data_IF_085454550034
#
_entry.id   IF_085454550034
#
_cell.length_a   1.000
_cell.length_b   1.000
_cell.length_c   1.000
_cell.angle_alpha   90.00
_cell.angle_beta   90.00
_cell.angle_gamma   90.00
#
_symmetry.space_group_name_H-M   'P 1'
#
loop_
_entity.id
_entity.type
_entity.pdbx_description
1 polymer ?
#
# COMPACT_ATOMS: atom_id res chain seq x y z
N UNK A 1 46.27 30.79 27.46
CA UNK A 1 44.74 30.66 27.02
C UNK A 1 43.72 29.84 26.00
N UNK A 2 43.05 29.00 27.03
CA UNK A 2 42.21 28.15 26.78
C UNK A 2 41.47 27.33 27.59
N UNK A 3 40.68 27.66 28.77
CA UNK A 3 40.36 26.51 29.20
C UNK A 3 39.34 26.13 28.76
N UNK A 4 38.93 24.82 28.96
CA UNK A 4 38.19 24.04 28.47
C UNK A 4 37.29 23.78 29.58
N UNK A 5 35.88 24.53 29.15
CA UNK A 5 34.96 24.33 30.40
C UNK A 5 33.77 22.88 29.78
N UNK A 6 34.32 22.24 30.99
CA UNK A 6 33.24 20.80 31.28
C UNK A 6 31.98 21.21 31.65
N UNK A 7 30.80 21.12 30.67
CA UNK A 7 29.35 21.56 31.39
C UNK A 7 28.62 20.04 31.13
N UNK A 8 28.59 19.99 33.12
CA UNK A 8 27.92 19.09 33.37
C UNK A 8 26.30 19.75 33.26
N UNK A 9 25.31 18.78 32.58
CA UNK A 9 24.12 18.98 32.62
C UNK A 9 23.65 17.62 33.88
N UNK A 10 23.21 18.76 34.78
CA UNK A 10 22.03 17.66 35.71
C UNK A 10 21.12 17.42 35.60
N UNK A 11 20.84 16.01 35.62
CA UNK A 11 19.81 15.64 35.84
C UNK A 11 18.96 15.57 36.84
N UNK A 12 17.60 16.37 36.51
CA UNK A 12 16.49 16.70 37.93
C UNK A 12 15.95 15.43 37.53
N UNK A 13 15.90 14.12 38.78
CA UNK A 13 14.52 13.08 38.49
C UNK A 13 13.58 13.37 39.29
N UNK A 14 12.36 13.68 39.14
CA UNK A 14 11.31 14.01 39.65
C UNK A 14 10.42 12.90 39.59
N UNK A 15 10.36 12.32 41.29
CA UNK A 15 10.08 11.45 41.69
C UNK A 15 8.80 11.39 41.93
N UNK A 16 7.47 11.25 41.22
CA UNK A 16 5.88 10.57 41.76
C UNK A 16 5.63 9.63 42.72
N UNK A 17 5.59 9.53 43.62
CA UNK A 17 4.73 8.65 44.53
C UNK A 17 3.31 8.47 43.78
N UNK A 18 3.84 6.84 43.53
CA UNK A 18 1.98 6.46 43.23
C UNK A 18 1.60 5.72 44.59
N UNK A 19 0.73 6.14 44.59
CA UNK A 19 -0.01 5.54 45.85
C UNK A 19 -0.85 4.26 45.33
N UNK A 20 -0.72 3.55 46.68
CA UNK A 20 -0.90 1.83 46.11
C UNK A 20 -2.69 2.37 46.94
N UNK A 21 -3.78 1.60 46.14
CA UNK A 21 -4.89 1.26 45.86
C UNK A 21 -5.24 0.12 45.89
N UNK A 22 -5.45 -0.72 47.02
CA UNK A 22 -5.84 -1.57 46.56
C UNK A 22 -7.29 -1.26 46.66
N UNK A 23 -8.11 -2.14 45.80
CA UNK A 23 -9.53 -2.69 45.27
C UNK A 23 -9.85 -3.80 44.80
N UNK A 24 -10.43 -4.46 45.46
CA UNK A 24 -11.08 -5.98 45.42
C UNK A 24 -12.32 -5.98 44.59
N UNK A 25 -12.82 -6.63 43.50
CA UNK A 25 -14.10 -6.80 43.94
C UNK A 25 -14.20 -6.24 42.21
N UNK A 26 -14.92 -6.98 40.88
CA UNK A 26 -15.32 -8.26 40.76
C UNK A 26 -16.42 -8.47 39.89
N UNK A 27 -16.80 -9.14 39.13
CA UNK A 27 -17.63 -9.95 37.37
C UNK A 27 -16.75 -9.69 36.40
N UNK A 28 -15.69 -10.46 36.01
CA UNK A 28 -15.90 -10.93 34.71
C UNK A 28 -16.86 -11.40 33.67
N UNK A 29 -17.38 -10.48 33.90
CA UNK A 29 -19.06 -11.09 32.35
C UNK A 29 -18.06 -11.44 30.81
N UNK A 30 -18.42 -12.89 31.26
CA UNK A 30 -17.66 -13.50 30.40
C UNK A 30 -19.15 -13.57 28.99
N UNK A 31 -18.58 -13.17 27.39
CA UNK A 31 -19.44 -13.52 26.98
C UNK A 31 -19.37 -15.18 26.64
N UNK A 32 -21.11 -15.45 26.16
CA UNK A 32 -21.42 -17.02 26.23
C UNK A 32 -20.89 -17.12 24.66
N UNK A 33 -20.22 -17.97 24.02
CA UNK A 33 -20.31 -18.90 22.92
C UNK A 33 -21.09 -19.63 22.22
N UNK A 34 -21.97 -19.50 21.27
CA UNK A 34 -22.93 -20.33 20.52
C UNK A 34 -21.65 -21.25 20.10
N UNK A 35 -22.30 -22.88 20.19
CA UNK A 35 -21.99 -24.25 20.18
C UNK A 35 -22.40 -24.39 18.53
N UNK A 36 -21.04 -25.07 17.89
CA UNK A 36 -21.44 -25.57 16.33
C UNK A 36 -22.24 -26.90 16.59
N UNK A 37 -23.10 -26.43 15.66
CA UNK A 37 -23.74 -27.91 14.91
C UNK A 37 -23.48 -28.30 13.40
N UNK A 38 -23.40 -29.24 13.51
CA UNK A 38 -22.53 -30.43 12.13
C UNK A 38 -24.59 -30.49 11.88
N UNK A 39 -24.65 -31.29 10.63
CA UNK A 39 -25.22 -32.13 9.44
C UNK A 39 -25.79 -30.92 8.72
N UNK A 40 -25.95 -31.32 7.19
CA UNK A 40 -25.93 -32.60 6.76
C UNK A 40 -25.45 -32.55 4.66
N UNK A 41 -24.86 -33.82 4.39
CA UNK A 41 -25.15 -33.89 2.80
C UNK A 41 -26.39 -34.31 2.23
N UNK A 42 -26.37 -34.05 1.15
CA UNK A 42 -26.83 -34.92 0.29
C UNK A 42 -27.11 -33.83 -1.24
N UNK A 43 -26.55 -34.03 -2.57
CA UNK A 43 -26.03 -35.03 -3.37
C UNK A 43 -27.61 -34.94 -4.09
N UNK A 44 -27.24 -34.51 -5.62
CA UNK A 44 -27.56 -35.04 -6.89
C UNK A 44 -27.42 -34.23 -8.12
N UNK A 45 -26.53 -34.42 -9.19
CA UNK A 45 -26.63 -35.16 -10.40
C UNK A 45 -27.65 -33.67 -11.63
N UNK A 46 -26.71 -33.00 -12.53
CA UNK A 46 -27.34 -33.21 -13.94
C UNK A 46 -26.00 -32.55 -14.83
N UNK A 47 -25.51 -33.92 -15.35
CA UNK A 47 -24.63 -33.40 -17.02
C UNK A 47 -25.94 -33.80 -17.73
N UNK A 48 -26.09 -33.12 -19.04
CA UNK A 48 -25.45 -33.91 -20.77
C UNK A 48 -24.78 -32.83 -21.32
N UNK A 49 -24.40 -33.68 -22.26
CA UNK A 49 -23.17 -33.23 -23.21
C UNK A 49 -23.54 -32.77 -24.56
N UNK A 50 -22.73 -31.83 -25.02
CA UNK A 50 -22.38 -32.08 -26.16
C UNK A 50 -23.01 -31.47 -27.51
N UNK A 51 -22.68 -30.87 -28.88
CA UNK A 51 -21.43 -30.91 -29.48
C UNK A 51 -20.72 -30.47 -30.48
N UNK A 52 -19.30 -30.90 -30.96
CA UNK A 52 -18.72 -30.41 -31.26
C UNK A 52 -18.27 -30.22 -32.82
N UNK A 53 -17.14 -29.20 -33.13
CA UNK A 53 -16.25 -29.15 -34.46
C UNK A 53 -16.87 -27.90 -35.03
N UNK A 54 -16.46 -27.23 -36.15
CA UNK A 54 -16.12 -26.90 -37.03
C UNK A 54 -14.90 -26.08 -37.84
N UNK A 55 -13.92 -26.65 -38.11
CA UNK A 55 -12.75 -26.28 -38.82
C UNK A 55 -12.80 -24.52 -39.97
N UNK A 56 -11.67 -24.05 -39.93
CA UNK A 56 -12.49 -23.16 -41.32
C UNK A 56 -10.97 -21.98 -41.60
N UNK A 57 -9.74 -22.26 -41.98
CA UNK A 57 -9.20 -21.05 -42.67
C UNK A 57 -8.98 -20.48 -43.80
N UNK A 58 -8.53 -19.18 -43.79
CA UNK A 58 -8.90 -18.63 -45.00
C UNK A 58 -8.05 -17.52 -44.86
N UNK A 59 -6.70 -17.18 -45.51
CA UNK A 59 -6.14 -15.94 -45.61
C UNK A 59 -6.59 -14.95 -46.76
N UNK A 60 -6.97 -13.57 -46.64
CA UNK A 60 -6.89 -12.85 -47.93
C UNK A 60 -6.23 -11.38 -47.23
N UNK A 61 -5.44 -10.69 -47.75
CA UNK A 61 -4.53 -9.56 -47.60
C UNK A 61 -5.52 -8.31 -47.91
N UNK A 62 -5.26 -7.09 -47.15
CA UNK A 62 -6.05 -5.86 -47.80
C UNK A 62 -5.21 -4.31 -46.49
N UNK A 63 -4.24 -4.45 -46.98
CA UNK A 63 -3.82 -2.76 -46.15
C UNK A 63 -4.99 -1.34 -46.61
N UNK A 64 -4.67 -0.51 -46.44
CA UNK A 64 -4.84 0.18 -45.16
C UNK A 64 -5.82 0.87 -44.59
N UNK A 65 -6.07 1.42 -43.19
CA UNK A 65 -7.20 2.04 -43.18
C UNK A 65 -6.68 2.83 -41.70
N UNK A 66 -6.58 3.97 -41.18
CA UNK A 66 -6.15 4.72 -40.11
C UNK A 66 -6.39 4.25 -38.80
N UNK A 67 -6.14 4.11 -37.36
CA UNK A 67 -6.91 3.58 -36.30
C UNK A 67 -6.52 5.48 -35.59
N UNK A 68 -8.16 5.89 -35.64
CA UNK A 68 -8.54 6.67 -34.42
C UNK A 68 -7.86 6.29 -33.01
N UNK A 69 -7.37 7.58 -32.13
CA UNK A 69 -7.28 7.15 -30.84
C UNK A 69 -8.68 6.35 -30.07
N UNK A 70 -7.85 5.58 -29.15
CA UNK A 70 -9.05 5.27 -28.25
C UNK A 70 -10.19 6.20 -27.69
N UNK A 71 -10.95 6.58 -27.73
CA UNK A 71 -11.51 7.41 -26.55
C UNK A 71 -11.88 6.42 -25.21
N UNK A 72 -11.70 6.96 -24.14
CA UNK A 72 -12.48 5.89 -23.33
C UNK A 72 -13.89 5.98 -22.90
N UNK A 73 -14.17 4.60 -23.12
CA UNK A 73 -15.48 3.76 -22.58
C UNK A 73 -15.76 2.75 -22.85
N UNK A 74 -15.09 2.34 -21.60
CA UNK A 74 -14.86 0.32 -21.31
C UNK A 74 -16.12 0.27 -20.51
N UNK A 75 -16.76 -0.78 -20.54
CA UNK A 75 -17.27 -1.72 -19.60
C UNK A 75 -16.91 -2.16 -19.07
N UNK A 76 -17.46 -2.23 -17.72
CA UNK A 76 -16.77 -2.98 -16.26
C UNK A 76 -15.99 -4.46 -16.83
N UNK A 77 -14.75 -4.70 -16.76
CA UNK A 77 -13.99 -5.35 -17.83
C UNK A 77 -14.09 -6.88 -17.31
N UNK A 78 -14.23 -7.70 -18.51
CA UNK A 78 -14.49 -9.34 -18.88
C UNK A 78 -13.27 -9.42 -17.89
N UNK A 79 -13.41 -10.00 -16.75
CA UNK A 79 -12.35 -10.57 -15.41
C UNK A 79 -11.20 -11.71 -16.35
N UNK A 80 -10.69 -11.07 -16.69
CA UNK A 80 -9.19 -11.62 -17.12
C UNK A 80 -8.45 -12.02 -16.00
N UNK A 81 -8.11 -13.35 -15.60
CA UNK A 81 -7.19 -13.60 -14.57
C UNK A 81 -5.67 -13.27 -14.71
N UNK A 82 -5.61 -12.45 -13.84
CA UNK A 82 -3.92 -12.42 -13.90
C UNK A 82 -3.53 -13.75 -13.69
N UNK A 83 -1.64 -14.02 -13.50
CA UNK A 83 -0.75 -15.30 -13.60
C UNK A 83 -0.58 -14.95 -12.09
N UNK A 84 -0.67 -16.12 -11.23
CA UNK A 84 -0.59 -16.05 -9.69
C UNK A 84 1.16 -16.01 -9.39
N UNK A 85 1.34 -15.51 -8.54
CA UNK A 85 2.77 -15.12 -8.13
C UNK A 85 3.06 -15.81 -6.82
N UNK A 86 4.02 -16.07 -6.12
CA UNK A 86 3.86 -16.34 -4.38
C UNK A 86 3.81 -14.64 -4.12
N UNK A 87 3.63 -14.84 -2.83
CA UNK A 87 3.37 -13.94 -1.38
C UNK A 87 4.77 -14.62 -0.27
N UNK A 88 5.34 -14.38 -0.12
CA UNK A 88 6.74 -15.06 0.68
C UNK A 88 6.15 -13.91 1.64
N UNK A 89 5.50 -13.02 2.16
CA UNK A 89 5.13 -12.62 3.43
C UNK A 89 3.69 -12.84 4.21
N UNK A 90 2.66 -13.74 3.19
CA UNK A 90 1.95 -14.28 3.60
C UNK A 90 1.79 -15.31 4.87
N UNK A 91 1.10 -15.04 5.77
CA UNK A 91 1.57 -15.64 7.40
C UNK A 91 2.75 -15.95 7.62
N UNK A 92 3.53 -14.87 7.72
CA UNK A 92 5.33 -14.77 7.62
C UNK A 92 5.32 -12.74 8.06
N UNK A 93 5.05 -12.33 7.51
CA UNK A 93 5.05 -10.59 7.96
C UNK A 93 3.72 -10.14 8.82
N UNK A 94 4.10 -9.36 9.29
CA UNK A 94 2.80 -8.37 10.06
C UNK A 94 2.10 -7.62 8.94
N UNK A 95 1.07 -8.19 8.78
CA UNK A 95 0.01 -7.44 7.79
C UNK A 95 -0.30 -5.76 8.45
N UNK A 96 -0.35 -4.84 7.94
CA UNK A 96 -0.42 -3.42 8.39
C UNK A 96 -1.87 -2.76 7.70
N UNK A 97 -2.24 -3.19 6.52
CA UNK A 97 -2.93 -2.74 5.68
C UNK A 97 -4.08 -3.64 4.94
N UNK A 98 -5.07 -4.02 4.88
CA UNK A 98 -5.78 -4.68 3.55
C UNK A 98 -6.78 -3.99 3.21
N UNK A 99 -6.78 -3.57 1.83
CA UNK A 99 -7.93 -2.43 1.41
C UNK A 99 -8.07 -2.83 -0.42
N UNK A 100 -9.65 -3.09 -0.28
CA UNK A 100 -10.42 -3.07 -1.36
C UNK A 100 -10.44 -2.39 -2.24
N UNK A 101 -10.18 -2.86 -3.79
CA UNK A 101 -9.94 -1.95 -4.76
C UNK A 101 -11.17 -2.46 -6.32
N UNK A 102 -10.95 -1.59 -7.18
CA UNK A 102 -11.88 -1.95 -8.09
C UNK A 102 -10.84 -1.84 -9.07
N UNK A 103 -9.92 -2.55 -10.02
CA UNK A 103 -8.99 -2.30 -11.07
C UNK A 103 -9.97 -2.35 -12.19
N UNK A 104 -10.07 -1.07 -13.20
CA UNK A 104 -10.49 -1.00 -14.41
C UNK A 104 -10.51 -1.61 -15.75
N UNK A 105 -9.23 -2.64 -15.45
CA UNK A 105 -9.38 -3.56 -16.31
C UNK A 105 -9.75 -5.01 -16.08
N UNK A 106 -9.40 -5.77 -14.37
CA UNK A 106 -9.75 -6.88 -13.73
C UNK A 106 -10.27 -6.84 -12.72
N UNK A 107 -11.11 -6.24 -12.42
CA UNK A 107 -12.38 -5.69 -11.36
C UNK A 107 -11.87 -6.09 -10.16
N UNK A 108 -12.69 -6.52 -9.33
CA UNK A 108 -12.32 -6.54 -7.68
C UNK A 108 -10.77 -7.01 -7.46
N UNK A 109 -9.83 -6.59 -6.83
CA UNK A 109 -8.83 -6.50 -6.66
C UNK A 109 -8.70 -6.21 -4.81
N UNK A 110 -7.60 -7.08 -4.25
CA UNK A 110 -7.23 -6.73 -2.97
C UNK A 110 -5.67 -6.40 -2.76
N UNK A 111 -5.07 -5.05 -1.79
CA UNK A 111 -4.09 -5.09 -2.33
C UNK A 111 -3.96 -5.06 -0.25
N UNK A 112 -2.73 -5.96 -0.35
CA UNK A 112 -2.46 -6.09 1.41
C UNK A 112 -0.73 -5.73 1.70
N UNK A 113 -0.63 -4.67 2.22
CA UNK A 113 0.68 -4.11 2.88
C UNK A 113 1.08 -4.80 3.89
N UNK A 114 2.27 -5.19 4.14
CA UNK A 114 3.09 -5.89 5.27
C UNK A 114 4.38 -4.96 5.51
N UNK A 115 4.42 -5.66 6.81
CA UNK A 115 6.28 -5.16 7.16
C UNK A 115 6.61 -6.17 7.57
N UNK A 116 8.01 -6.52 7.31
CA UNK A 116 9.05 -7.15 7.98
C UNK A 116 10.00 -6.85 8.97
N UNK A 117 10.26 -7.34 10.05
CA UNK A 117 11.42 -7.06 11.34
C UNK A 117 12.62 -7.51 10.93
N UNK A 118 13.74 -6.16 10.05
CA UNK A 118 14.61 -7.36 9.88
C UNK A 118 15.93 -7.06 11.10
N UNK A 119 15.87 -6.09 12.00
CA UNK A 119 16.64 -6.00 13.32
C UNK A 119 15.53 -5.61 14.57
N UNK A 120 15.45 -6.83 15.05
CA UNK A 120 14.60 -7.24 16.35
C UNK A 120 14.64 -6.02 17.46
N UNK A 121 15.57 -5.84 18.06
CA UNK A 121 16.66 -5.60 18.96
C UNK A 121 17.64 -4.65 18.88
N UNK A 122 16.73 -3.89 18.01
CA UNK A 122 17.05 -2.14 18.40
C UNK A 122 16.34 -1.35 18.06
N UNK A 123 16.17 -0.02 18.55
CA UNK A 123 15.37 0.79 18.97
C UNK A 123 15.49 2.24 18.08
N UNK A 124 15.20 2.48 16.85
CA UNK A 124 13.98 1.83 16.15
C UNK A 124 14.31 0.57 15.18
N UNK A 125 13.38 0.09 15.59
CA UNK A 125 13.52 -1.89 14.65
C UNK A 125 13.59 -1.46 13.52
N UNK A 126 14.89 -1.47 13.32
CA UNK A 126 14.51 -1.76 11.53
C UNK A 126 13.35 -3.04 11.00
N UNK A 127 12.74 -1.99 10.08
CA UNK A 127 11.51 -2.80 9.59
C UNK A 127 11.35 -2.39 7.81
N UNK A 128 10.89 -3.61 7.11
CA UNK A 128 11.58 -3.79 5.46
C UNK A 128 9.70 -3.67 4.98
N UNK A 129 9.30 -2.40 4.87
CA UNK A 129 7.82 -2.96 3.91
C UNK A 129 7.73 -3.21 2.58
N UNK A 130 6.62 -4.12 2.48
CA UNK A 130 6.04 -4.49 0.89
C UNK A 130 4.40 -4.39 1.21
N UNK A 131 4.00 -4.96 0.07
CA UNK A 131 2.79 -5.28 -0.73
C UNK A 131 2.45 -6.48 -1.53
N UNK A 132 1.57 -7.02 -1.31
CA UNK A 132 1.17 -8.23 -2.25
C UNK A 132 -0.66 -7.63 -2.51
N UNK A 133 -0.62 -8.16 -3.95
CA UNK A 133 -1.89 -7.83 -4.79
C UNK A 133 -2.73 -9.09 -4.65
N UNK A 134 -4.15 -9.32 -4.73
CA UNK A 134 -4.55 -10.39 -4.61
C UNK A 134 -5.93 -10.17 -5.53
N UNK A 135 -6.36 -11.22 -6.66
CA UNK A 135 -7.19 -11.34 -7.04
C UNK A 135 -7.92 -12.83 -6.72
N UNK A 136 -9.59 -12.28 -6.48
CA UNK A 136 -10.00 -14.18 -6.11
C UNK A 136 -9.28 -14.39 -5.04
N UNK A 137 -8.49 -13.83 -3.83
CA UNK A 137 -7.73 -14.39 -2.87
C UNK A 137 -6.60 -15.43 -3.81
N UNK A 138 -6.24 -15.22 -4.64
CA UNK A 138 -5.02 -15.52 -5.35
C UNK A 138 -4.02 -14.51 -5.08
N UNK A 139 -2.61 -14.66 -4.68
CA UNK A 139 -1.64 -13.41 -5.05
C UNK A 139 -1.63 -13.28 -6.57
N UNK A 140 -1.59 -12.56 -7.31
CA UNK A 140 -1.31 -11.85 -8.80
C UNK A 140 -0.03 -11.34 -9.03
N UNK A 141 0.31 -10.53 -8.04
CA UNK A 141 1.63 -9.05 -7.50
C UNK A 141 2.17 -9.42 -5.93
N UNK A 142 3.81 -8.88 -6.07
CA UNK A 142 4.10 -8.81 -4.89
C UNK A 142 5.48 -7.82 -5.16
N UNK A 143 5.78 -6.86 -4.13
CA UNK A 143 7.06 -5.71 -4.28
C UNK A 143 7.33 -5.49 -2.85
N UNK A 144 8.47 -5.90 -2.76
CA UNK A 144 8.82 -5.39 -1.62
C UNK A 144 9.86 -3.97 -1.26
N UNK A 145 10.16 -3.60 -0.62
CA UNK A 145 11.54 -2.82 -0.45
C UNK A 145 12.85 -3.38 -0.22
N UNK A 146 13.92 -2.73 -0.96
CA UNK A 146 15.55 -3.42 -0.58
C UNK A 146 15.60 -4.13 0.26
N UNK A 147 16.45 -4.96 0.52
CA UNK A 147 17.06 -5.55 1.65
C UNK A 147 17.43 -4.69 2.39
N UNK A 148 18.58 -3.88 1.93
CA UNK A 148 19.01 -2.49 3.07
C UNK A 148 18.29 -1.67 3.77
N UNK A 149 16.87 -1.32 3.41
CA UNK A 149 16.13 -0.55 3.53
C UNK A 149 15.91 -1.05 4.86
N UNK A 150 16.10 0.49 5.94
CA UNK A 150 15.61 0.69 7.73
C UNK A 150 14.51 1.37 7.54
N UNK A 151 13.23 1.15 7.10
CA UNK A 151 12.19 1.89 6.66
C UNK A 151 11.15 2.02 8.38
N UNK A 152 10.60 3.08 8.94
CA UNK A 152 9.84 2.86 9.95
C UNK A 152 8.66 2.67 8.89
N UNK A 153 7.71 1.53 9.20
CA UNK A 153 6.73 0.65 8.42
C UNK A 153 5.72 1.03 8.15
N UNK A 154 4.86 0.86 7.06
CA UNK A 154 3.56 1.12 6.75
C UNK A 154 2.59 1.71 7.97
N UNK A 155 2.24 2.52 8.43
CA UNK A 155 1.41 2.58 9.64
C UNK A 155 1.24 4.16 10.42
N UNK A 156 0.28 3.78 11.20
CA UNK A 156 0.13 5.39 11.98
C UNK A 156 1.49 5.36 12.88
N UNK A 157 2.44 4.87 13.09
CA UNK A 157 3.15 5.09 14.21
C UNK A 157 3.61 6.42 14.10
N UNK A 158 3.84 7.25 15.41
CA UNK A 158 4.75 8.95 15.06
C UNK A 158 5.75 8.75 14.36
N UNK A 159 6.18 9.40 13.15
CA UNK A 159 7.19 9.36 12.21
C UNK A 159 7.80 10.93 13.31
N UNK A 160 8.71 10.95 12.92
CA UNK A 160 9.52 12.13 13.53
C UNK A 160 9.52 12.94 12.47
N UNK A 161 8.83 14.02 12.84
CA UNK A 161 8.77 15.54 11.69
C UNK A 161 7.54 16.07 10.92
N UNK A 162 7.11 17.19 10.39
CA UNK A 162 6.33 17.90 10.32
C UNK A 162 5.65 17.31 8.54
N UNK A 163 5.87 15.78 8.94
CA UNK A 163 4.74 14.80 8.18
C UNK A 163 3.18 15.12 8.10
N UNK A 164 2.61 15.86 6.97
CA UNK A 164 1.18 15.60 7.20
C UNK A 164 0.49 14.72 6.52
N UNK A 165 -0.41 14.09 6.65
CA UNK A 165 -0.90 12.99 6.66
C UNK A 165 -2.39 13.20 6.68
N UNK A 166 -2.72 13.06 5.22
CA UNK A 166 -4.43 13.68 4.80
C UNK A 166 -5.18 12.70 4.11
N UNK A 167 -4.67 11.12 3.92
CA UNK A 167 -5.06 10.62 3.75
C UNK A 167 -5.69 9.23 4.44
N UNK A 168 -6.84 9.13 4.37
CA UNK A 168 -7.63 8.09 5.47
C UNK A 168 -7.03 6.96 5.76
N UNK A 169 -6.29 6.15 6.42
CA UNK A 169 -6.00 4.66 6.66
C UNK A 169 -6.68 3.24 6.10
N UNK A 170 -8.09 4.08 6.85
CA UNK A 170 -9.22 3.14 6.16
C UNK A 170 -9.31 3.29 4.71
N UNK A 171 -9.50 4.09 4.04
CA UNK A 171 -9.74 4.01 2.76
C UNK A 171 -8.76 4.99 1.72
N UNK A 172 -7.62 4.52 1.60
CA UNK A 172 -6.66 5.00 1.24
C UNK A 172 -6.42 4.81 -0.53
N UNK A 173 -8.17 5.27 -1.15
CA UNK A 173 -7.91 5.11 -2.75
C UNK A 173 -8.65 6.19 -3.11
N UNK A 174 -7.86 6.79 -4.56
CA UNK A 174 -8.61 7.82 -4.89
C UNK A 174 -9.50 7.40 -5.80
N UNK A 175 -9.87 8.50 -6.55
CA UNK A 175 -11.27 7.96 -7.32
C UNK A 175 -10.95 7.18 -9.25
N UNK A 176 -9.28 7.10 -8.92
CA UNK A 176 -8.48 6.51 -10.17
C UNK A 176 -8.12 5.26 -9.81
N UNK A 177 -8.38 4.61 -8.77
CA UNK A 177 -7.98 3.59 -8.18
C UNK A 177 -6.69 3.35 -7.66
N UNK A 178 -5.93 4.64 -7.34
CA UNK A 178 -4.55 4.65 -6.77
C UNK A 178 -4.86 4.56 -5.36
N UNK A 179 -3.57 3.55 -5.21
CA UNK A 179 -3.46 3.11 -3.64
C UNK A 179 -2.19 3.61 -2.67
N UNK A 180 -2.42 4.37 -1.85
CA UNK A 180 -1.84 5.19 -0.90
C UNK A 180 -0.85 4.45 0.41
N UNK A 181 0.22 4.31 0.41
CA UNK A 181 0.91 4.04 1.72
C UNK A 181 1.86 4.99 2.33
N UNK A 182 1.86 5.63 3.14
CA UNK A 182 2.65 5.90 3.59
C UNK A 182 3.56 5.65 5.00
N UNK A 183 4.41 6.38 5.16
CA UNK A 183 5.72 5.95 6.01
C UNK A 183 6.73 7.38 6.34
N UNK A 184 7.65 6.86 7.24
CA UNK A 184 8.62 8.04 7.72
C UNK A 184 9.22 8.58 6.68
N UNK A 185 9.72 8.19 5.46
CA UNK A 185 10.34 8.49 4.68
C UNK A 185 9.85 9.19 3.30
N UNK A 186 8.16 8.65 3.28
CA UNK A 186 7.19 9.09 2.04
C UNK A 186 6.43 8.78 2.15
N UNK A 187 5.78 8.73 0.78
CA UNK A 187 4.08 8.29 0.28
C UNK A 187 4.67 6.82 -0.89
N UNK A 188 4.50 5.89 -0.59
CA UNK A 188 4.47 4.78 -1.57
C UNK A 188 2.67 4.67 -2.34
N UNK A 189 3.02 5.28 -3.94
CA UNK A 189 1.46 5.14 -4.28
C UNK A 189 1.71 3.72 -5.32
N UNK A 190 0.67 3.38 -5.43
CA UNK A 190 0.47 2.08 -6.25
C UNK A 190 -0.69 2.07 -7.14
N UNK A 191 -0.50 2.20 -8.29
CA UNK A 191 -1.20 2.23 -9.26
C UNK A 191 -1.84 0.94 -10.23
N UNK A 192 -3.08 1.22 -10.52
CA UNK A 192 -3.75 0.45 -11.70
C UNK A 192 -3.01 0.60 -13.26
N UNK A 193 -2.41 -0.57 -13.65
CA UNK A 193 -1.85 -0.59 -15.18
C UNK A 193 -2.37 -2.07 -16.19
N UNK A 194 -2.15 -2.14 -17.52
CA UNK A 194 -2.52 -3.29 -18.03
C UNK A 194 -1.86 -4.37 -17.63
N UNK A 195 -1.16 -4.90 -15.95
CA UNK A 195 -0.62 -5.97 -15.67
C UNK A 195 -0.71 -6.14 -14.63
N UNK A 196 -2.08 -5.42 -13.72
CA UNK A 196 -2.57 -5.27 -12.58
C UNK A 196 -2.03 -3.99 -11.40
N UNK A 197 -1.90 -4.22 -10.53
CA UNK A 197 -1.01 -2.81 -10.18
C UNK A 197 0.71 -2.50 -9.88
N UNK A 198 1.01 -1.51 -9.94
CA UNK A 198 2.28 -1.09 -10.04
C UNK A 198 2.63 0.37 -9.27
N UNK A 199 3.72 0.04 -8.76
CA UNK A 199 4.14 1.01 -7.34
C UNK A 199 5.43 2.22 -8.23
N UNK A 200 5.30 1.81 -9.57
CA UNK A 200 6.66 3.02 -10.19
C UNK A 200 7.88 3.43 -9.45
N UNK A 201 8.32 2.46 -8.67
CA UNK A 201 9.05 2.24 -7.90
C UNK A 201 9.17 3.52 -6.61
N UNK A 202 7.97 4.12 -6.10
CA UNK A 202 7.96 4.83 -4.63
C UNK A 202 8.00 3.89 -3.69
N UNK A 203 8.30 2.44 -3.73
CA UNK A 203 8.80 2.08 -2.25
C UNK A 203 10.22 2.53 -1.65
N UNK A 204 9.90 2.46 -0.16
CA UNK A 204 11.05 2.93 0.10
C UNK A 204 12.23 2.64 -0.14
N UNK A 205 13.38 3.29 -0.27
CA UNK A 205 15.06 3.33 -0.65
C UNK A 205 15.05 2.58 -1.99
N UNK A 206 14.21 2.39 -3.05
CA UNK A 206 14.12 1.99 -4.05
C UNK A 206 14.81 2.92 -5.28
N UNK A 207 16.30 2.41 -5.64
CA UNK A 207 17.30 3.09 -6.61
C UNK A 207 16.50 3.40 -7.70
N UNK A 208 15.55 3.10 -8.55
CA UNK A 208 14.28 3.75 -9.65
C UNK A 208 13.22 3.92 -9.58
N UNK A 209 13.46 4.79 -8.62
CA UNK A 209 11.76 5.67 -8.55
C UNK A 209 11.12 6.02 -10.02
N UNK A 210 9.87 6.06 -10.53
CA UNK A 210 9.52 7.02 -11.30
C UNK A 210 8.99 8.29 -10.35
N UNK A 211 8.90 8.37 -9.63
CA UNK A 211 8.16 9.91 -8.71
C UNK A 211 9.11 9.86 -7.65
N UNK A 212 9.68 10.90 -7.38
CA UNK A 212 10.22 11.62 -6.21
C UNK A 212 9.84 11.87 -4.76
N UNK A 213 9.22 10.60 -4.59
CA UNK A 213 8.02 11.00 -3.37
C UNK A 213 8.47 10.67 -1.65
N UNK A 214 9.62 10.44 -2.27
CA UNK A 214 10.63 10.62 -0.80
C UNK A 214 10.38 12.08 -0.15
N UNK A 215 10.45 12.11 1.30
CA UNK A 215 9.70 13.36 2.27
C UNK A 215 8.30 14.27 1.60
N UNK A 216 7.23 13.25 1.25
CA UNK A 216 6.44 13.20 0.73
C UNK A 216 5.14 13.12 1.60
N UNK A 217 4.02 13.97 1.31
CA UNK A 217 2.67 13.56 1.86
C UNK A 217 1.49 13.27 0.56
N UNK A 218 0.52 13.14 0.83
CA UNK A 218 -0.56 12.90 0.24
C UNK A 218 -2.33 13.64 0.53
N UNK A 219 -2.96 14.26 0.31
CA UNK A 219 -4.19 14.33 0.03
C UNK A 219 -4.75 13.80 -0.91
N UNK A 220 -6.25 13.24 -0.46
CA UNK A 220 -7.43 13.15 -1.66
C UNK A 220 -8.41 14.36 -0.76
N UNK A 221 -8.98 14.69 -2.67
CA UNK A 221 -10.17 16.21 -1.95
C UNK A 221 -11.36 15.38 -1.83
N UNK A 222 -12.57 15.75 -1.46
CA UNK A 222 -13.72 15.46 -1.94
C UNK A 222 -14.21 14.77 -3.12
N UNK A 223 -13.82 15.23 -3.93
CA UNK A 223 -13.88 15.23 -5.01
C UNK A 223 -13.41 13.22 -5.69
N UNK A 224 -11.98 12.94 -4.66
CA UNK A 224 -11.43 11.81 -5.11
C UNK A 224 -10.30 12.35 -6.07
N UNK A 225 -9.74 13.43 -5.84
CA UNK A 225 -8.63 13.94 -6.86
C UNK A 225 -7.43 13.59 -5.61
N UNK A 226 -6.67 13.12 -6.20
CA UNK A 226 -5.41 12.49 -5.64
C UNK A 226 -4.06 14.18 -5.71
N UNK A 227 -3.27 14.46 -4.53
CA UNK A 227 -2.49 15.41 -4.91
C UNK A 227 -1.07 14.92 -3.57
N UNK A 228 -0.02 14.47 -4.34
CA UNK A 228 0.97 14.52 -3.55
C UNK A 228 1.78 15.74 -3.73
N UNK A 229 2.21 16.11 -2.40
CA UNK A 229 3.06 17.27 -2.21
C UNK A 229 4.23 16.79 -1.33
N UNK A 230 5.58 16.90 -2.16
CA UNK A 230 7.23 16.75 -2.43
C UNK A 230 7.81 17.55 -1.51
N UNK A 231 8.61 17.96 -0.43
CA UNK A 231 8.76 18.49 0.24
C UNK A 231 10.65 18.43 -0.05
N UNK A 232 10.76 19.86 -1.03
CA UNK A 232 12.17 19.74 -1.59
C UNK A 232 13.32 19.54 -0.64
N UNK A 233 14.14 18.53 -1.38
CA UNK A 233 15.51 18.41 -0.54
C UNK A 233 16.88 18.99 -1.36
N UNK A 234 17.32 19.83 -0.67
CA UNK A 234 18.62 21.07 -1.45
C UNK A 234 19.97 19.24 -1.66
N UNK A 235 20.99 20.35 -2.36
CA UNK A 235 21.99 19.04 -2.73
C UNK A 235 22.54 18.43 -1.66
N UNK A 236 22.65 19.18 -0.20
CA UNK A 236 23.65 18.73 0.63
C UNK A 236 22.45 18.06 1.70
N UNK A 237 21.64 17.36 1.27
CA UNK A 237 20.63 16.22 1.83
C UNK A 237 19.88 17.37 2.57
N UNK A 238 19.35 18.43 2.91
CA UNK A 238 18.94 19.28 3.97
C UNK A 238 17.20 19.75 3.20
N UNK A 239 16.29 19.86 3.99
CA UNK A 239 15.09 20.31 3.27
C UNK A 239 15.69 21.68 3.48
N UNK A 240 15.04 22.44 2.36
CA UNK A 240 15.23 23.65 1.17
C UNK A 240 13.65 24.71 2.37
N UNK A 241 13.00 23.84 2.62
CA UNK A 241 11.35 24.56 3.00
C UNK A 241 10.09 24.68 1.90
N UNK A 242 11.00 24.29 0.78
CA UNK A 242 10.14 24.44 -0.58
C UNK A 242 9.48 23.31 -0.83
N UNK A 243 8.47 23.33 -1.47
CA UNK A 243 7.20 22.33 -1.88
C UNK A 243 7.53 22.29 -3.28
N UNK A 244 6.91 20.87 -3.76
CA UNK A 244 6.05 20.45 -5.44
C UNK A 244 5.31 19.82 -5.07
N UNK A 245 4.07 20.48 -5.36
CA UNK A 245 2.57 19.75 -6.02
C UNK A 245 3.00 18.97 -7.07
N UNK A 246 2.42 17.56 -6.96
CA UNK A 246 2.04 16.39 -8.35
C UNK A 246 0.77 16.61 -7.59
N UNK A 247 0.33 15.92 -9.50
CA UNK A 247 -1.22 15.97 -9.72
C UNK A 247 -1.60 14.68 -10.58
N UNK A 248 -2.94 14.12 -10.36
CA UNK A 248 -2.67 12.92 -11.36
C UNK A 248 -3.21 13.40 -12.70
N UNK A 249 -2.46 13.08 -14.44
CA UNK A 249 -3.27 13.76 -15.16
C UNK A 249 -3.93 12.18 -15.93
N UNK A 250 -4.40 11.33 -15.03
CA UNK A 250 -4.99 10.20 -15.62
C UNK A 250 -4.17 9.34 -16.23
N UNK A 251 -3.03 9.11 -15.98
CA UNK A 251 -1.90 8.36 -16.18
C UNK A 251 -0.66 7.96 -15.46
N UNK A 252 -0.35 9.48 -14.43
CA UNK A 252 0.89 9.41 -14.30
C UNK A 252 0.85 10.73 -13.56
N UNK A 253 1.44 10.70 -12.50
CA UNK A 253 1.77 11.88 -11.30
C UNK A 253 2.69 12.96 -12.16
N UNK A 254 2.31 14.07 -12.53
CA UNK A 254 3.17 15.58 -13.18
C UNK A 254 3.15 16.31 -12.11
N UNK A 255 4.47 16.81 -12.03
CA UNK A 255 5.31 18.41 -11.30
C UNK A 255 3.96 19.58 -11.48
N UNK A 256 3.13 19.88 -10.74
CA UNK A 256 3.30 21.35 -11.10
C UNK A 256 4.07 22.48 -11.00
N UNK A 257 3.71 23.33 -11.70
CA UNK A 257 5.11 24.56 -11.94
C UNK A 257 4.62 25.89 -11.30
#
# INVERSE_FOLDING_TARGET
MNSQKLKIVTAAAVAVPLLVGCGQGGESAEASSPAASQTQAAAASSAPASPAATTGGGDAAGSPAASAAPSASGAPGSGSTLPTVKDPCAGVCEETARVKVEHPAFGPMEIVSYTLTTVPDMAPQGKRPSYAVYQNGQPVGYASSPEKTTAVSFGAEPMIGDQLWEVDPKNPVDKYGNVYFSDSMGVTVISPTEKGYDSHGTLPGSDKSQYPFEQAGVTIDAAGEPTVTQKVVGSDGVLTGETVQWTWNGSAFEAQK
#
